data_IF_346690022005
#
_entry.id   IF_346690022005
#
_cell.length_a   1.000
_cell.length_b   1.000
_cell.length_c   1.000
_cell.angle_alpha   90.00
_cell.angle_beta   90.00
_cell.angle_gamma   90.00
#
_symmetry.space_group_name_H-M   'P 1'
#
loop_
_entity.id
_entity.type
_entity.pdbx_description
1 polymer ?
#
# COMPACT_ATOMS: atom_id res chain seq x y z
N UNK A 1 -10.71 -15.33 -4.11
CA UNK A 1 -10.70 -14.66 -2.72
C UNK A 1 -11.85 -15.00 -1.14
N UNK A 2 -11.01 -15.46 -0.36
CA UNK A 2 -12.01 -15.67 0.45
C UNK A 2 -12.39 -14.00 1.13
N UNK A 3 -14.02 -14.37 0.79
CA UNK A 3 -14.51 -12.86 1.08
C UNK A 3 -15.67 -13.08 2.74
N UNK A 4 -15.36 -14.40 3.14
CA UNK A 4 -16.32 -14.96 4.44
C UNK A 4 -15.86 -14.30 5.75
N UNK A 5 -15.07 -13.88 5.73
CA UNK A 5 -14.54 -12.53 6.92
C UNK A 5 -15.19 -10.93 6.59
N UNK A 6 -15.45 -10.91 5.39
CA UNK A 6 -15.98 -8.87 5.26
C UNK A 6 -17.86 -9.43 5.31
N UNK A 7 -17.86 -10.87 4.89
CA UNK A 7 -20.08 -11.02 5.04
C UNK A 7 -19.91 -11.36 6.54
N UNK A 8 -19.12 -12.01 7.21
CA UNK A 8 -19.17 -11.66 8.96
C UNK A 8 -19.52 -10.57 9.62
N UNK A 9 -19.02 -9.14 8.89
CA UNK A 9 -19.29 -7.78 9.63
C UNK A 9 -20.38 -7.51 8.96
N UNK A 10 -21.28 -8.32 8.74
CA UNK A 10 -22.67 -7.60 7.79
C UNK A 10 -22.43 -7.10 6.21
N UNK A 11 -21.30 -7.10 5.81
CA UNK A 11 -21.11 -6.11 4.38
C UNK A 11 -21.78 -7.12 3.32
N UNK A 12 -22.64 -6.20 2.24
CA UNK A 12 -22.49 -6.76 1.14
C UNK A 12 -21.85 -7.29 0.28
N UNK A 13 -21.32 -8.51 -0.26
CA UNK A 13 -19.83 -8.12 -1.43
C UNK A 13 -20.37 -8.69 -2.44
N UNK A 14 -20.26 -7.92 -3.49
CA UNK A 14 -20.50 -7.83 -4.66
C UNK A 14 -19.43 -8.17 -5.55
N UNK A 15 -19.13 -9.07 -6.59
CA UNK A 15 -17.97 -9.36 -7.70
C UNK A 15 -18.20 -8.68 -8.96
N UNK A 16 -17.34 -8.12 -9.39
CA UNK A 16 -17.77 -7.20 -10.62
C UNK A 16 -15.93 -6.64 -10.65
N UNK A 17 -15.89 -6.12 -12.14
CA UNK A 17 -14.35 -5.91 -13.01
C UNK A 17 -14.93 -4.21 -13.31
N UNK A 18 -14.26 -3.72 -12.41
CA UNK A 18 -13.84 -1.97 -12.30
C UNK A 18 -13.51 -1.65 -14.08
N UNK A 19 -13.16 -2.42 -14.85
CA UNK A 19 -13.10 -2.33 -16.50
C UNK A 19 -14.26 -2.43 -17.20
N UNK A 20 -14.91 -2.91 -16.58
CA UNK A 20 -16.19 -3.00 -17.02
C UNK A 20 -17.65 -2.20 -16.39
N UNK A 21 -18.16 -0.92 -17.06
CA UNK A 21 -19.72 -0.23 -16.67
C UNK A 21 -20.41 -1.28 -16.42
N UNK A 22 -21.03 -1.84 -16.92
CA UNK A 22 -22.56 -2.24 -16.64
C UNK A 22 -22.29 -3.21 -15.51
N UNK A 23 -20.70 -4.05 -14.88
CA UNK A 23 -20.78 -4.58 -13.70
C UNK A 23 -20.55 -3.60 -12.09
N UNK A 24 -20.40 -2.00 -12.97
CA UNK A 24 -20.11 -1.25 -12.31
C UNK A 24 -21.30 -0.65 -11.81
N UNK A 25 -22.36 -0.40 -13.22
CA UNK A 25 -23.89 0.13 -12.60
C UNK A 25 -24.66 -0.50 -11.84
N UNK A 26 -24.51 -2.09 -12.31
CA UNK A 26 -25.44 -3.10 -11.30
C UNK A 26 -24.79 -3.04 -9.70
N UNK A 27 -23.81 -2.53 -9.13
CA UNK A 27 -23.20 -2.46 -8.01
C UNK A 27 -23.58 -1.62 -7.49
N UNK A 28 -24.08 0.02 -7.75
CA UNK A 28 -24.44 1.18 -7.66
C UNK A 28 -26.26 1.26 -7.50
N UNK A 29 -26.54 -0.01 -8.30
CA UNK A 29 -28.00 -0.39 -8.09
C UNK A 29 -28.41 -0.72 -6.92
N UNK A 30 -27.87 -1.40 -6.40
CA UNK A 30 -27.93 -2.45 -5.45
C UNK A 30 -28.56 -1.75 -3.87
N UNK A 31 -28.79 -0.66 -3.86
CA UNK A 31 -29.16 0.09 -3.03
C UNK A 31 -28.95 1.79 -3.66
N UNK A 32 -30.51 2.36 -2.45
CA UNK A 32 -30.74 3.51 -3.08
C UNK A 32 -30.15 4.24 -1.79
N UNK A 33 -29.34 4.52 -0.74
CA UNK A 33 -28.94 5.48 0.39
C UNK A 33 -29.32 6.79 0.20
N UNK A 34 -30.07 7.18 0.93
CA UNK A 34 -29.67 9.15 1.59
C UNK A 34 -28.45 9.80 1.01
N UNK A 35 -27.25 9.13 1.33
CA UNK A 35 -26.12 9.50 0.86
C UNK A 35 -25.21 8.28 0.57
N UNK A 36 -24.73 8.21 -0.80
CA UNK A 36 -23.57 7.76 -0.96
C UNK A 36 -22.51 7.91 -1.27
N UNK A 37 -21.64 7.33 -0.45
CA UNK A 37 -19.99 7.61 -0.32
C UNK A 37 -18.91 6.23 -1.14
N UNK A 38 -18.54 6.57 -2.15
CA UNK A 38 -17.63 5.43 -2.76
C UNK A 38 -15.98 5.99 -2.90
N UNK A 39 -15.62 4.68 -2.05
CA UNK A 39 -14.24 4.47 -1.36
C UNK A 39 -13.00 3.50 -2.69
N UNK A 40 -12.52 4.41 -3.63
CA UNK A 40 -11.77 3.50 -4.92
C UNK A 40 -10.67 3.21 -4.13
N UNK A 41 -10.71 1.71 -3.97
CA UNK A 41 -9.12 0.94 -3.49
C UNK A 41 -8.89 0.78 -4.73
N UNK A 42 -9.71 0.02 -5.92
CA UNK A 42 -9.19 -0.80 -6.82
C UNK A 42 -8.21 -0.37 -7.41
N UNK A 43 -7.20 -1.38 -8.05
CA UNK A 43 -5.88 -1.15 -8.68
C UNK A 43 -4.90 -1.79 -8.50
N UNK A 44 -3.95 -2.39 -9.89
CA UNK A 44 -2.78 -3.19 -9.87
C UNK A 44 -1.90 -2.37 -9.37
N UNK A 45 -1.20 -3.35 -8.31
CA UNK A 45 0.25 -2.80 -7.68
C UNK A 45 1.32 -3.85 -8.40
N UNK A 46 2.19 -3.65 -9.27
CA UNK A 46 2.87 -4.46 -10.15
C UNK A 46 3.91 -3.91 -10.17
N UNK A 47 5.28 -3.76 -9.65
CA UNK A 47 6.38 -3.30 -9.38
C UNK A 47 7.18 -3.98 -10.62
N UNK A 48 6.62 -4.99 -11.36
CA UNK A 48 7.73 -6.00 -12.63
C UNK A 48 7.17 -5.16 -13.98
N UNK A 49 8.21 -4.48 -14.85
CA UNK A 49 7.36 -3.80 -16.08
C UNK A 49 6.55 -4.92 -16.92
N UNK A 50 6.29 -6.05 -16.63
CA UNK A 50 5.87 -7.24 -17.35
C UNK A 50 4.11 -6.46 -18.08
N UNK A 51 3.37 -5.58 -17.02
CA UNK A 51 1.72 -6.00 -17.46
C UNK A 51 1.67 -4.09 -17.73
N UNK A 52 2.10 -3.30 -18.31
CA UNK A 52 1.54 -1.99 -18.40
C UNK A 52 0.25 -1.90 -18.86
N UNK A 53 -0.03 -2.67 -19.68
CA UNK A 53 -1.31 -2.50 -20.58
C UNK A 53 -2.59 -2.69 -19.24
N UNK A 54 -2.38 -3.88 -19.19
CA UNK A 54 -3.22 -4.35 -18.10
C UNK A 54 -3.48 -2.98 -16.72
N UNK A 55 -2.09 -2.62 -16.20
CA UNK A 55 -2.11 -1.24 -15.74
C UNK A 55 -3.08 -0.43 -15.36
N UNK A 56 -2.64 0.36 -17.19
CA UNK A 56 -3.68 1.03 -17.93
C UNK A 56 -4.83 0.63 -17.98
N UNK A 57 -5.65 0.12 -18.09
CA UNK A 57 -6.84 -0.62 -18.36
C UNK A 57 -7.53 -0.41 -17.09
N UNK A 58 -6.87 -0.74 -15.85
CA UNK A 58 -7.50 -1.06 -14.64
C UNK A 58 -7.29 0.41 -13.73
N UNK A 59 -6.28 0.62 -13.59
CA UNK A 59 -5.67 1.93 -12.84
C UNK A 59 -6.60 3.41 -13.45
N UNK A 60 -6.08 3.29 -14.99
CA UNK A 60 -6.59 4.59 -15.63
C UNK A 60 -8.38 4.39 -16.05
N UNK A 61 -8.85 3.63 -16.77
CA UNK A 61 -9.95 2.80 -17.53
C UNK A 61 -10.79 2.90 -16.24
N UNK A 62 -10.41 1.93 -15.37
CA UNK A 62 -11.36 1.46 -14.25
C UNK A 62 -11.59 2.51 -13.09
N UNK A 63 -10.70 3.59 -13.07
CA UNK A 63 -10.91 4.73 -12.71
C UNK A 63 -11.86 5.86 -12.81
N UNK A 64 -11.59 6.01 -14.72
CA UNK A 64 -12.46 6.18 -15.09
C UNK A 64 -14.33 6.35 -15.27
N UNK A 65 -13.88 4.56 -15.33
CA UNK A 65 -15.52 3.76 -15.12
C UNK A 65 -15.92 4.58 -14.21
N UNK A 66 -15.77 4.35 -13.09
CA UNK A 66 -15.64 5.01 -11.33
C UNK A 66 -16.33 6.07 -11.14
N UNK A 67 -15.25 6.76 -12.10
CA UNK A 67 -15.82 8.30 -12.01
C UNK A 67 -17.26 8.37 -12.44
N UNK A 68 -17.09 8.08 -13.60
CA UNK A 68 -18.86 8.26 -14.29
C UNK A 68 -19.50 7.50 -14.22
N UNK A 69 -19.60 6.48 -12.96
CA UNK A 69 -21.01 6.43 -12.26
C UNK A 69 -21.00 7.20 -11.27
N UNK A 70 -19.93 7.53 -10.68
CA UNK A 70 -19.85 8.68 -9.04
C UNK A 70 -20.76 9.80 -9.70
N UNK A 71 -20.32 10.13 -10.98
CA UNK A 71 -21.72 11.28 -11.94
C UNK A 71 -23.36 10.81 -12.39
N UNK A 72 -23.41 9.45 -12.55
CA UNK A 72 -24.23 9.04 -12.95
C UNK A 72 -25.30 9.15 -11.84
N UNK A 73 -24.71 8.00 -10.36
CA UNK A 73 -25.16 7.96 -9.45
C UNK A 73 -25.36 9.58 -8.17
N UNK A 74 -24.95 10.43 -8.78
CA UNK A 74 -24.71 11.49 -7.97
C UNK A 74 -24.37 11.62 -6.35
N UNK A 75 -23.22 10.81 -6.59
CA UNK A 75 -22.57 10.30 -4.93
C UNK A 75 -22.03 11.44 -3.75
N UNK A 76 -22.43 11.65 -2.88
CA UNK A 76 -22.38 12.74 -2.10
C UNK A 76 -20.60 12.97 -1.72
N UNK A 77 -20.07 11.92 -2.17
CA UNK A 77 -18.82 12.23 -1.92
C UNK A 77 -17.79 10.64 -2.39
N UNK A 78 -16.28 11.08 -3.13
CA UNK A 78 -15.90 10.29 -3.83
C UNK A 78 -14.06 10.35 -3.29
N UNK A 79 -14.14 9.39 -2.50
CA UNK A 79 -12.69 9.33 -2.18
C UNK A 79 -11.63 8.33 -2.80
N UNK A 80 -10.22 9.01 -3.71
CA UNK A 80 -9.30 7.70 -4.95
C UNK A 80 -8.47 7.46 -4.00
N UNK A 81 -7.86 6.40 -3.76
CA UNK A 81 -6.42 6.22 -2.96
C UNK A 81 -6.00 5.37 -4.30
N UNK A 82 -4.93 7.08 -4.10
CA UNK A 82 -3.42 6.78 -5.01
C UNK A 82 -2.20 6.29 -4.53
N UNK A 83 -1.42 7.13 -4.67
CA UNK A 83 -0.38 6.53 -3.70
C UNK A 83 0.95 7.92 -3.81
N UNK A 84 2.00 7.76 -2.91
CA UNK A 84 2.98 8.86 -3.04
C UNK A 84 3.65 8.55 -3.88
N UNK A 85 3.78 7.20 -4.84
CA UNK A 85 4.42 7.23 -6.28
C UNK A 85 3.87 8.18 -7.48
N UNK A 86 2.75 8.38 -7.01
CA UNK A 86 2.00 9.16 -8.00
C UNK A 86 2.24 11.21 -8.33
N UNK A 87 3.01 11.44 -6.90
CA UNK A 87 3.42 12.98 -6.84
C UNK A 87 5.08 12.42 -7.50
N UNK A 88 5.51 13.69 -7.79
CA UNK A 88 6.93 14.07 -8.40
C UNK A 88 7.88 14.59 -7.47
N UNK A 89 9.05 13.63 -7.54
CA UNK A 89 10.03 14.04 -6.23
C UNK A 89 10.81 14.91 -6.60
N UNK A 90 11.18 15.90 -5.44
CA UNK A 90 11.83 16.60 -6.22
C UNK A 90 13.30 16.41 -5.31
N UNK A 91 14.44 17.19 -6.06
CA UNK A 91 16.29 17.15 -5.55
C UNK A 91 15.98 16.95 -4.13
N UNK A 92 17.11 16.22 -4.30
CA UNK A 92 17.42 15.05 -2.90
C UNK A 92 17.46 16.24 -1.75
N UNK A 93 16.83 15.50 -0.46
CA UNK A 93 17.07 16.18 1.08
C UNK A 93 15.63 17.40 0.86
N UNK A 94 14.93 17.29 0.14
CA UNK A 94 13.58 18.05 0.43
C UNK A 94 12.34 17.17 1.00
N UNK A 95 11.80 17.29 1.53
CA UNK A 95 10.45 16.73 2.23
C UNK A 95 9.16 16.51 1.28
N UNK A 96 8.87 15.90 0.71
CA UNK A 96 7.54 15.34 -0.44
C UNK A 96 6.31 16.15 0.08
N UNK A 97 5.85 17.17 0.10
CA UNK A 97 4.39 17.45 0.12
C UNK A 97 3.30 17.14 -1.36
N UNK A 98 1.79 17.66 -0.49
CA UNK A 98 0.86 17.32 -1.54
C UNK A 98 1.18 18.46 -2.76
N UNK A 99 0.90 17.36 -3.79
CA UNK A 99 0.69 18.74 -5.06
C UNK A 99 -0.82 18.50 -5.80
N UNK A 100 -0.94 19.62 -6.05
CA UNK A 100 -2.71 19.40 -7.06
C UNK A 100 -1.92 19.02 -8.65
N UNK A 101 -1.05 19.35 -9.00
CA UNK A 101 -0.81 19.20 -10.43
C UNK A 101 0.04 17.51 -10.60
N UNK A 102 -0.69 16.63 -11.36
CA UNK A 102 -0.34 15.46 -11.72
C UNK A 102 0.07 14.99 -13.27
N UNK A 103 1.17 14.22 -14.01
CA UNK A 103 1.56 14.20 -14.90
C UNK A 103 2.40 12.89 -14.99
N UNK A 104 1.93 11.87 -15.92
CA UNK A 104 2.42 10.47 -15.97
C UNK A 104 4.62 10.71 -16.51
N UNK A 105 4.65 12.51 -16.91
CA UNK A 105 6.16 11.97 -17.57
C UNK A 105 6.84 12.82 -16.15
N UNK A 106 5.85 13.15 -15.11
CA UNK A 106 6.71 13.46 -13.79
C UNK A 106 7.03 12.60 -13.23
N UNK A 107 6.93 11.69 -13.19
CA UNK A 107 7.48 10.30 -12.28
C UNK A 107 8.00 9.20 -13.03
N UNK A 108 8.38 8.49 -12.64
CA UNK A 108 9.01 7.17 -13.28
C UNK A 108 8.66 5.79 -12.56
N UNK A 109 8.88 4.96 -13.69
CA UNK A 109 7.89 3.59 -13.80
C UNK A 109 6.52 3.82 -13.48
N UNK A 110 5.86 2.49 -14.47
CA UNK A 110 4.98 1.78 -14.91
C UNK A 110 3.79 2.20 -13.98
N UNK A 111 3.71 1.83 -13.03
CA UNK A 111 2.87 1.82 -11.87
C UNK A 111 2.35 3.58 -11.31
N UNK A 112 3.71 4.01 -11.30
CA UNK A 112 3.76 5.50 -10.99
C UNK A 112 2.87 6.30 -12.06
N UNK A 113 3.62 6.16 -13.20
CA UNK A 113 2.48 6.67 -14.30
C UNK A 113 1.34 6.98 -14.78
N UNK A 114 0.83 5.18 -13.86
CA UNK A 114 -0.61 5.11 -14.01
C UNK A 114 -1.49 5.76 -13.11
N UNK A 115 -1.21 5.52 -11.82
CA UNK A 115 -1.44 6.25 -10.46
C UNK A 115 -1.60 8.16 -10.87
N UNK A 116 -0.35 8.70 -11.69
CA UNK A 116 -0.39 9.70 -11.76
C UNK A 116 -1.18 10.40 -12.20
N UNK A 117 -1.60 9.79 -13.73
CA UNK A 117 -2.54 9.51 -14.88
C UNK A 117 -4.27 9.97 -14.26
N UNK A 118 -4.00 8.63 -13.28
CA UNK A 118 -5.61 8.37 -12.69
C UNK A 118 -5.80 9.56 -11.81
N UNK A 119 -4.45 9.93 -10.99
CA UNK A 119 -4.79 11.20 -9.80
C UNK A 119 -5.63 12.57 -10.88
N UNK A 120 -4.65 12.76 -11.83
CA UNK A 120 -5.36 13.63 -12.34
C UNK A 120 -6.75 14.04 -12.99
N UNK A 121 -7.38 12.25 -13.34
CA UNK A 121 -8.43 12.35 -13.87
C UNK A 121 -9.44 12.47 -12.85
N UNK A 122 -8.91 11.99 -11.53
CA UNK A 122 -9.85 12.58 -10.40
C UNK A 122 -10.06 13.87 -10.11
N UNK A 123 -9.17 14.49 -10.01
CA UNK A 123 -8.92 15.72 -9.87
C UNK A 123 -9.57 16.95 -11.04
N UNK A 124 -9.29 16.61 -12.30
CA UNK A 124 -9.66 16.95 -13.21
C UNK A 124 -11.80 16.80 -13.00
N UNK A 125 -12.08 15.70 -12.47
CA UNK A 125 -13.65 15.49 -12.54
C UNK A 125 -14.64 16.44 -11.27
N UNK A 126 -13.33 16.84 -10.39
CA UNK A 126 -13.74 17.82 -9.61
C UNK A 126 -14.67 18.97 -10.50
N UNK A 127 -14.35 19.51 -11.18
CA UNK A 127 -14.50 20.87 -12.23
C UNK A 127 -15.86 20.42 -12.96
N UNK A 128 -16.34 19.02 -12.87
CA UNK A 128 -17.74 18.84 -13.60
C UNK A 128 -18.59 18.15 -12.51
N UNK A 129 -17.97 18.44 -10.78
CA UNK A 129 -19.24 18.49 -10.29
C UNK A 129 -18.67 17.15 -9.01
N UNK A 130 -17.96 16.62 -9.30
CA UNK A 130 -17.57 14.98 -8.89
C UNK A 130 -17.12 15.14 -7.25
N UNK A 131 -17.34 15.23 -6.33
CA UNK A 131 -17.17 15.41 -5.10
C UNK A 131 -15.53 15.06 -4.26
N UNK A 132 -14.80 14.92 -4.86
CA UNK A 132 -13.47 14.02 -5.17
C UNK A 132 -12.90 14.26 -4.06
N UNK A 133 -12.46 13.28 -3.32
CA UNK A 133 -10.17 13.71 -2.52
C UNK A 133 -9.92 12.64 -2.97
N UNK A 134 -8.46 12.78 -2.93
CA UNK A 134 -7.63 11.91 -2.95
C UNK A 134 -6.55 11.67 -2.17
N UNK A 135 -6.50 10.35 -1.85
CA UNK A 135 -5.17 10.09 -0.17
C UNK A 135 -3.86 9.39 -1.04
N UNK A 136 -2.79 10.41 -0.80
CA UNK A 136 -1.39 8.89 -1.19
C UNK A 136 -0.79 8.11 0.00
N UNK A 137 -1.31 7.11 0.13
CA UNK A 137 -0.24 6.47 0.84
C UNK A 137 0.97 6.13 0.64
N UNK A 138 1.79 6.08 1.62
CA UNK A 138 3.02 5.93 1.31
C UNK A 138 3.15 3.72 1.72
N UNK A 139 4.36 3.57 1.67
CA UNK A 139 4.93 1.93 1.94
C UNK A 139 3.66 1.29 3.21
N UNK A 140 2.73 0.82 2.61
CA UNK A 140 1.79 0.68 3.37
C UNK A 140 2.29 -0.80 3.91
N UNK A 141 2.20 -1.29 5.69
CA UNK A 141 2.53 -2.64 5.99
C UNK A 141 1.68 -2.93 7.34
N UNK A 142 1.87 -3.59 8.29
CA UNK A 142 0.43 -4.27 8.78
C UNK A 142 0.19 -5.43 9.20
N UNK A 143 -0.54 -6.07 10.10
CA UNK A 143 -1.62 -7.02 10.21
C UNK A 143 -2.45 -7.09 9.17
N UNK A 144 -3.05 -8.04 8.63
CA UNK A 144 -4.09 -8.19 8.38
C UNK A 144 -3.77 -7.93 6.88
N UNK A 145 -2.80 -7.57 6.14
CA UNK A 145 -2.04 -7.70 4.88
C UNK A 145 -2.32 -8.60 4.37
N UNK A 146 -2.89 -9.31 3.40
CA UNK A 146 -2.30 -10.84 2.57
C UNK A 146 -1.33 -11.33 2.19
N UNK A 147 -1.07 -12.29 1.08
CA UNK A 147 0.20 -12.66 0.73
C UNK A 147 0.79 -11.48 -0.21
N UNK A 148 0.05 -10.69 -0.60
CA UNK A 148 0.48 -9.86 -1.92
C UNK A 148 1.24 -8.58 -1.43
N UNK A 149 1.58 -8.69 -0.24
CA UNK A 149 2.26 -7.59 0.17
C UNK A 149 3.73 -7.43 0.24
N UNK A 150 4.69 -6.78 -0.65
CA UNK A 150 5.93 -7.11 -0.42
C UNK A 150 6.84 -6.76 0.81
N UNK A 151 6.45 -5.23 1.46
CA UNK A 151 6.92 -5.20 2.73
C UNK A 151 6.53 -6.07 3.75
N UNK A 152 5.38 -7.11 4.00
CA UNK A 152 5.11 -7.86 4.75
C UNK A 152 5.56 -9.35 4.18
N UNK A 153 6.22 -9.57 2.97
CA UNK A 153 6.84 -10.62 2.47
C UNK A 153 7.99 -11.01 3.09
N UNK A 154 8.96 -9.22 2.84
CA UNK A 154 10.21 -9.11 3.50
C UNK A 154 10.36 -9.14 4.93
N UNK A 155 9.16 -8.93 6.37
CA UNK A 155 9.13 -9.41 7.42
C UNK A 155 8.83 -11.06 7.38
N UNK A 156 8.03 -11.68 6.79
CA UNK A 156 7.96 -12.94 6.64
C UNK A 156 9.22 -13.96 6.30
N UNK A 157 10.19 -13.42 5.16
CA UNK A 157 11.27 -13.91 5.19
C UNK A 157 12.31 -14.29 6.12
N UNK A 158 12.15 -12.55 6.82
CA UNK A 158 12.99 -12.30 7.98
C UNK A 158 12.93 -13.18 9.07
N UNK A 159 11.37 -13.16 9.62
CA UNK A 159 11.24 -14.22 10.34
C UNK A 159 11.39 -15.85 10.37
N UNK A 160 10.93 -15.78 9.24
CA UNK A 160 11.77 -17.22 8.75
C UNK A 160 12.87 -17.87 8.66
N UNK A 161 14.10 -16.64 8.87
CA UNK A 161 15.02 -16.87 8.59
C UNK A 161 15.95 -16.87 7.12
N UNK A 162 14.45 -16.99 5.63
CA UNK A 162 14.82 -17.29 4.60
C UNK A 162 15.40 -15.68 3.64
N UNK A 163 15.63 -14.87 4.68
CA UNK A 163 16.36 -13.59 4.17
C UNK A 163 17.50 -13.53 4.40
N UNK A 164 18.51 -13.85 2.76
CA UNK A 164 19.92 -13.90 3.66
C UNK A 164 20.72 -12.50 3.72
N UNK A 165 20.21 -11.62 2.93
CA UNK A 165 20.45 -9.68 2.93
C UNK A 165 19.54 -9.06 2.61
N UNK A 166 20.00 -7.85 2.98
CA UNK A 166 19.01 -6.58 2.88
C UNK A 166 19.56 -5.42 1.42
N UNK A 167 19.43 -4.95 0.92
CA UNK A 167 19.70 -3.80 0.17
C UNK A 167 20.13 -2.49 0.98
N UNK A 168 20.98 -1.43 0.98
CA UNK A 168 20.79 -0.24 1.22
C UNK A 168 19.74 0.82 0.78
N UNK A 169 19.66 1.83 1.12
CA UNK A 169 17.54 2.68 1.10
C UNK A 169 16.98 2.12 2.30
N UNK A 170 16.40 3.12 1.94
CA UNK A 170 15.09 2.84 2.93
C UNK A 170 13.38 3.91 2.25
N UNK A 171 12.48 3.74 3.19
CA UNK A 171 11.05 3.99 2.35
C UNK A 171 10.61 4.81 3.48
N UNK A 172 9.45 5.19 3.37
CA UNK A 172 8.59 5.43 4.17
C UNK A 172 7.36 4.45 4.51
N UNK A 173 6.81 4.53 5.68
CA UNK A 173 6.25 3.23 6.40
C UNK A 173 4.81 3.72 7.26
N UNK A 174 3.69 3.32 6.39
CA UNK A 174 2.38 3.66 7.18
C UNK A 174 2.03 2.08 7.68
N UNK A 175 1.37 1.95 8.96
CA UNK A 175 0.52 1.08 9.25
C UNK A 175 -0.73 0.86 8.69
N UNK A 176 -1.30 -0.12 7.99
CA UNK A 176 -2.54 -0.60 7.33
C UNK A 176 -3.54 0.28 7.73
N UNK A 177 -3.53 -0.14 9.83
CA UNK A 177 -4.56 0.38 10.63
C UNK A 177 -5.18 2.34 10.39
N UNK A 178 -3.55 2.86 10.37
CA UNK A 178 -3.81 4.55 10.35
C UNK A 178 -3.97 5.00 8.72
N UNK A 179 -3.72 4.05 8.03
CA UNK A 179 -3.84 4.18 6.55
C UNK A 179 -5.47 4.22 6.15
N UNK A 180 -5.97 3.17 6.80
CA UNK A 180 -7.39 3.21 6.65
C UNK A 180 -8.21 4.14 7.70
N UNK A 181 -7.66 4.38 8.87
CA UNK A 181 -7.98 5.61 8.99
C UNK A 181 -8.12 6.95 9.00
N UNK A 182 -7.39 7.07 8.35
CA UNK A 182 -6.95 8.15 8.09
C UNK A 182 -7.85 8.46 6.26
N UNK A 183 -8.22 7.17 5.83
CA UNK A 183 -9.16 7.28 4.39
C UNK A 183 -10.20 7.58 5.21
N UNK A 184 -10.75 6.96 6.07
CA UNK A 184 -12.16 7.33 7.01
C UNK A 184 -12.18 8.84 7.30
N UNK A 185 -11.34 9.43 7.98
CA UNK A 185 -11.26 11.19 8.31
C UNK A 185 -11.37 11.58 7.11
N UNK A 186 -10.20 11.43 5.95
CA UNK A 186 -10.53 12.33 4.70
C UNK A 186 -12.03 11.70 4.17
N UNK A 187 -12.72 11.02 4.51
CA UNK A 187 -13.86 10.85 3.82
C UNK A 187 -15.27 11.85 4.55
N UNK A 188 -14.25 12.19 5.86
CA UNK A 188 -15.49 12.83 6.59
C UNK A 188 -15.29 14.27 6.96
N UNK A 189 -13.58 14.67 7.00
CA UNK A 189 -13.00 15.95 7.33
C UNK A 189 -12.56 16.51 5.90
N UNK A 190 -11.98 15.92 4.65
CA UNK A 190 -11.27 16.01 3.60
C UNK A 190 -11.90 17.06 2.88
N UNK A 191 -11.29 17.89 2.16
CA UNK A 191 -11.78 19.23 1.33
C UNK A 191 -11.97 18.43 0.16
N UNK A 192 -12.90 18.71 -0.87
CA UNK A 192 -13.66 18.29 -1.99
C UNK A 192 -12.19 19.09 -2.79
N UNK A 193 -11.47 18.17 -4.01
CA UNK A 193 -10.33 18.39 -4.72
C UNK A 193 -9.14 19.08 -4.19
N UNK A 194 -9.34 18.34 -2.88
CA UNK A 194 -7.69 18.10 -2.25
C UNK A 194 -7.26 17.24 -2.20
N UNK A 195 -5.98 16.80 -1.77
CA UNK A 195 -4.65 15.81 -1.79
C UNK A 195 -4.38 15.76 -0.40
N UNK A 196 -4.28 14.44 0.29
CA UNK A 196 -3.17 14.15 1.88
C UNK A 196 -2.33 12.99 1.63
N UNK A 197 -1.51 13.23 2.07
CA UNK A 197 -0.68 12.10 2.24
C UNK A 197 -0.60 11.31 3.22
N UNK A 198 -0.99 10.25 3.44
CA UNK A 198 -0.94 9.25 4.59
C UNK A 198 0.61 8.82 4.65
N UNK A 199 1.03 9.02 4.97
CA UNK A 199 2.77 8.49 5.50
C UNK A 199 2.99 8.41 6.94
N UNK A 200 4.02 7.52 7.17
CA UNK A 200 4.42 7.76 8.94
C UNK A 200 5.95 8.10 8.27
N UNK A 201 6.68 7.38 9.05
CA UNK A 201 8.49 7.46 8.46
C UNK A 201 8.83 6.60 7.84
N UNK A 202 10.09 7.76 7.81
CA UNK A 202 11.11 7.49 6.61
C UNK A 202 12.34 6.07 7.42
N UNK A 203 12.51 5.36 7.41
CA UNK A 203 13.00 4.14 8.14
C UNK A 203 14.30 3.75 6.88
N UNK A 204 15.65 3.06 6.97
CA UNK A 204 16.53 2.60 6.42
C UNK A 204 16.11 1.30 6.62
N UNK A 205 16.60 0.14 5.56
CA UNK A 205 15.80 -1.24 5.69
C UNK A 205 16.71 -1.83 6.64
N UNK A 206 17.53 -1.30 7.19
CA UNK A 206 18.59 -1.87 8.13
C UNK A 206 18.18 -1.56 9.67
N UNK A 207 17.79 -0.44 9.90
CA UNK A 207 16.79 0.00 10.86
C UNK A 207 15.96 -1.06 11.03
N UNK A 208 14.94 -1.45 9.92
CA UNK A 208 13.74 -2.12 10.21
C UNK A 208 14.41 -3.49 10.53
N UNK A 209 15.41 -4.09 10.19
CA UNK A 209 15.66 -5.08 10.59
C UNK A 209 16.50 -5.19 11.97
N UNK A 210 16.70 -4.01 12.50
CA UNK A 210 17.43 -4.18 13.86
C UNK A 210 15.83 -3.91 14.70
N UNK A 211 15.04 -3.20 14.17
CA UNK A 211 13.44 -3.46 15.09
C UNK A 211 12.90 -5.04 15.20
N UNK A 212 13.07 -5.34 14.13
CA UNK A 212 12.74 -7.17 13.83
C UNK A 212 13.55 -8.06 14.79
N UNK A 213 14.96 -7.76 14.53
CA UNK A 213 15.93 -8.01 15.78
C UNK A 213 15.14 -8.35 17.07
N UNK A 214 15.26 -6.89 17.28
CA UNK A 214 14.43 -7.12 18.72
C UNK A 214 13.34 -7.52 18.99
N UNK A 215 12.68 -8.01 17.95
CA UNK A 215 11.24 -8.39 18.59
C UNK A 215 11.01 -10.15 18.46
N UNK A 216 12.07 -10.57 17.21
CA UNK A 216 12.58 -11.84 16.98
C UNK A 216 13.67 -12.83 17.59
N UNK A 217 14.48 -11.80 18.00
CA UNK A 217 15.66 -12.39 18.17
C UNK A 217 16.44 -13.67 17.14
N UNK A 218 16.15 -12.96 15.87
CA UNK A 218 16.73 -13.12 14.68
C UNK A 218 18.21 -12.78 14.03
N UNK A 219 18.69 -13.67 13.24
CA UNK A 219 20.40 -13.21 13.02
C UNK A 219 19.87 -11.96 11.87
N UNK A 220 21.15 -11.15 11.98
CA UNK A 220 20.81 -9.96 10.88
C UNK A 220 21.06 -10.30 9.71
N UNK A 221 20.20 -10.28 8.47
CA UNK A 221 20.81 -10.26 7.22
C UNK A 221 21.87 -9.45 6.95
N UNK A 222 22.67 -10.14 5.77
CA UNK A 222 23.83 -9.62 5.57
C UNK A 222 23.44 -8.04 4.73
N UNK A 223 24.31 -7.24 4.28
CA UNK A 223 23.78 -6.02 3.53
C UNK A 223 24.51 -5.77 2.36
N UNK A 224 23.89 -5.81 1.21
CA UNK A 224 24.06 -5.80 -0.18
C UNK A 224 24.35 -4.25 -0.50
N UNK A 225 25.90 -4.11 -1.70
CA UNK A 225 25.87 -2.33 -2.33
C UNK A 225 24.53 -2.63 -3.39
N UNK A 226 23.71 -1.78 -3.27
CA UNK A 226 22.51 -1.46 -4.35
C UNK A 226 23.49 -1.90 -5.66
N UNK A 227 24.34 -1.14 -6.43
CA UNK A 227 25.03 -1.95 -7.45
C UNK A 227 24.95 -3.27 -7.48
N UNK A 228 25.41 -4.00 -6.88
CA UNK A 228 25.39 -5.28 -7.02
C UNK A 228 23.81 -6.46 -7.13
N UNK A 229 22.91 -5.32 -6.33
CA UNK A 229 21.52 -5.80 -6.50
C UNK A 229 20.69 -5.91 -7.25
N UNK A 230 21.40 -4.76 -8.17
CA UNK A 230 20.87 -4.20 -9.62
C UNK A 230 20.76 -5.26 -10.45
N UNK A 231 22.63 -5.53 -10.48
CA UNK A 231 23.70 -6.38 -11.74
C UNK A 231 22.60 -7.86 -11.44
N UNK A 232 22.29 -8.27 -10.02
CA UNK A 232 21.70 -10.07 -9.46
C UNK A 232 20.11 -9.43 -9.97
N UNK A 233 19.41 -8.83 -10.01
CA UNK A 233 17.97 -8.22 -9.94
C UNK A 233 17.73 -9.31 -11.22
N UNK A 234 17.85 -9.36 -12.63
CA UNK A 234 16.72 -10.00 -13.55
C UNK A 234 16.92 -11.05 -13.34
N UNK A 235 18.16 -11.52 -12.82
CA UNK A 235 18.63 -13.14 -12.43
C UNK A 235 17.69 -13.78 -11.75
N UNK A 236 17.41 -13.32 -10.31
CA UNK A 236 16.44 -13.49 -9.27
C UNK A 236 14.94 -12.71 -9.46
N UNK A 237 14.43 -12.09 -10.91
CA UNK A 237 13.34 -12.38 -10.76
C UNK A 237 13.07 -13.18 -11.67
N UNK A 238 13.58 -13.27 -12.74
CA UNK A 238 13.45 -14.83 -13.66
C UNK A 238 13.18 -15.81 -13.02
N UNK A 239 14.13 -16.33 -12.03
CA UNK A 239 14.14 -17.66 -11.12
C UNK A 239 12.53 -17.51 -10.48
N UNK A 240 12.85 -15.75 -9.89
CA UNK A 240 11.39 -16.23 -8.99
C UNK A 240 10.14 -16.56 -9.64
N UNK A 241 9.96 -15.59 -10.55
CA UNK A 241 8.62 -16.22 -11.86
C UNK A 241 8.50 -17.54 -12.37
N UNK A 242 9.63 -17.92 -12.72
CA UNK A 242 9.51 -19.43 -13.04
C UNK A 242 9.63 -21.07 -11.88
N UNK A 243 9.49 -20.02 -10.40
CA UNK A 243 9.00 -20.89 -9.58
C UNK A 243 7.61 -20.19 -9.36
N UNK A 244 6.77 -19.46 -9.66
CA UNK A 244 5.77 -19.27 -9.68
C UNK A 244 5.93 -18.15 -8.45
N UNK A 245 6.55 -17.57 -8.00
CA UNK A 245 6.44 -16.83 -6.84
C UNK A 245 6.96 -15.49 -7.09
N UNK A 246 6.55 -14.54 -6.36
CA UNK A 246 6.62 -12.60 -6.99
C UNK A 246 8.30 -12.63 -6.35
N UNK A 247 8.88 -11.73 -7.34
CA UNK A 247 10.90 -12.04 -6.78
C UNK A 247 10.43 -10.78 -5.55
N UNK A 248 11.10 -11.04 -4.49
CA UNK A 248 11.22 -9.53 -3.57
C UNK A 248 12.33 -8.20 -3.65
N UNK A 249 13.25 -8.47 -4.94
CA UNK A 249 13.87 -7.45 -5.74
C UNK A 249 13.76 -7.49 -6.65
N UNK A 250 12.91 -6.23 -7.94
CA UNK A 250 12.49 -6.17 -9.26
C UNK A 250 13.93 -4.81 -9.33
N UNK A 251 14.14 -4.89 -10.80
CA UNK A 251 14.76 -3.64 -11.34
C UNK A 251 14.31 -2.75 -10.59
N UNK A 252 12.99 -1.77 -10.66
CA UNK A 252 12.29 -1.31 -10.06
C UNK A 252 12.20 -0.88 -8.55
N UNK A 253 11.94 -1.37 -7.65
CA UNK A 253 12.33 -2.04 -6.58
C UNK A 253 13.37 -1.43 -5.98
N UNK A 254 14.59 -1.71 -6.15
CA UNK A 254 15.66 -1.54 -6.04
C UNK A 254 15.58 -0.44 -6.60
N UNK A 255 15.45 0.94 -7.39
CA UNK A 255 15.43 2.32 -7.97
C UNK A 255 14.77 2.88 -6.84
N UNK A 256 13.38 2.38 -6.40
CA UNK A 256 12.90 3.05 -5.66
C UNK A 256 13.22 3.14 -3.92
N UNK A 257 14.58 2.57 -3.63
CA UNK A 257 15.41 2.47 -2.38
C UNK A 257 15.93 3.45 -2.55
N UNK A 258 16.32 4.15 -3.04
CA UNK A 258 17.37 4.89 -3.71
C UNK A 258 16.93 6.36 -3.83
N UNK A 259 15.82 6.63 -4.21
CA UNK A 259 15.19 8.12 -4.38
C UNK A 259 14.32 8.62 -2.92
N UNK A 260 14.34 10.00 -2.79
CA UNK A 260 13.98 10.49 -1.66
C UNK A 260 12.41 9.83 -1.53
N UNK A 261 11.98 9.15 -0.30
CA UNK A 261 10.88 8.69 0.12
C UNK A 261 10.63 9.75 1.71
N UNK A 262 11.17 10.66 1.92
CA UNK A 262 10.54 11.72 2.77
C UNK A 262 9.38 12.37 2.76
N UNK A 263 8.24 11.48 2.75
CA UNK A 263 7.30 12.82 2.85
C UNK A 263 6.52 13.56 3.80
N UNK A 264 5.71 14.41 3.91
CA UNK A 264 5.05 15.30 5.02
C UNK A 264 3.52 14.58 5.16
N UNK A 265 3.18 14.35 6.27
CA UNK A 265 1.33 13.91 7.01
C UNK A 265 1.25 15.42 7.33
N UNK A 266 1.97 16.40 7.39
CA UNK A 266 1.19 17.69 7.78
C UNK A 266 -0.14 18.05 8.13
N UNK A 267 -0.01 17.76 6.49
CA UNK A 267 -1.61 18.55 6.13
C UNK A 267 -2.53 17.62 6.80
N UNK A 268 -2.78 16.13 6.18
CA UNK A 268 -3.91 15.27 6.66
C UNK A 268 -3.34 15.55 8.76
N UNK A 269 -2.87 15.16 9.22
CA UNK A 269 -2.50 15.84 10.84
C UNK A 269 -3.18 16.78 11.17
N UNK A 270 -3.23 18.05 10.06
CA UNK A 270 -3.96 19.32 10.61
C UNK A 270 -5.38 19.32 10.40
N UNK A 271 -5.67 18.69 9.26
CA UNK A 271 -7.32 18.86 8.33
C UNK A 271 -7.77 17.65 8.58
N UNK A 272 -7.28 16.40 8.62
CA UNK A 272 -8.08 15.17 9.52
C UNK A 272 -8.23 14.59 10.23
N UNK A 273 -7.04 15.56 11.52
CA UNK A 273 -6.63 14.59 13.22
C UNK A 273 -5.72 13.16 12.69
N UNK A 274 -5.32 13.30 11.51
CA UNK A 274 -4.32 11.97 11.28
C UNK A 274 -2.95 11.67 12.20
N UNK A 275 -3.18 11.12 12.77
CA UNK A 275 -1.82 10.36 13.68
C UNK A 275 -1.10 9.17 13.55
N UNK A 276 0.30 8.67 12.73
CA UNK A 276 0.45 7.45 12.71
C UNK A 276 1.40 7.03 13.85
N UNK A 277 1.28 5.28 13.95
CA UNK A 277 1.81 4.81 15.04
C UNK A 277 3.22 4.74 14.26
N UNK A 278 3.94 4.68 15.61
CA UNK A 278 5.43 4.43 15.19
C UNK A 278 5.89 2.86 14.68
N UNK A 279 6.74 2.75 13.91
CA UNK A 279 7.06 1.31 13.29
C UNK A 279 7.26 0.45 13.98
N UNK A 280 7.91 0.39 15.19
CA UNK A 280 8.11 -0.76 15.76
C UNK A 280 7.14 -1.40 16.45
N UNK A 281 5.65 -0.28 17.01
CA UNK A 281 4.69 -1.34 17.07
C UNK A 281 3.91 -2.06 15.81
N UNK A 282 4.02 -1.55 14.63
CA UNK A 282 3.60 -1.98 13.83
C UNK A 282 4.24 -3.23 13.57
N UNK A 283 5.26 -3.41 13.15
CA UNK A 283 6.36 -4.75 13.19
C UNK A 283 5.79 -5.61 14.06
N UNK A 284 5.68 -5.44 15.12
CA UNK A 284 5.55 -6.14 16.46
C UNK A 284 4.08 -6.83 16.27
N UNK A 285 3.00 -5.93 16.12
CA UNK A 285 1.80 -6.51 15.71
C UNK A 285 1.89 -7.18 14.46
N UNK A 286 2.44 -6.88 13.64
CA UNK A 286 2.76 -7.65 12.13
C UNK A 286 3.12 -9.17 12.59
N UNK A 287 4.28 -9.27 13.20
CA UNK A 287 4.58 -10.64 13.49
C UNK A 287 3.61 -11.68 14.62
N UNK A 288 3.32 -10.75 15.37
CA UNK A 288 2.23 -11.49 16.21
C UNK A 288 1.35 -11.94 15.25
N UNK A 289 0.40 -11.59 14.17
CA UNK A 289 -0.33 -11.45 13.21
C UNK A 289 -0.09 -12.59 12.68
N UNK A 290 1.02 -12.49 12.12
CA UNK A 290 1.51 -14.08 10.86
C UNK A 290 1.70 -15.10 11.69
N UNK A 291 2.32 -14.99 12.80
CA UNK A 291 2.45 -16.20 13.92
C UNK A 291 1.04 -16.63 14.06
N UNK A 292 -0.09 -15.89 14.81
CA UNK A 292 -1.56 -15.89 15.05
C UNK A 292 -1.97 -17.00 14.25
N UNK A 293 -1.98 -16.46 12.82
CA UNK A 293 -2.69 -17.24 11.55
C UNK A 293 -1.57 -17.89 10.87
N UNK A 294 -1.17 -18.64 11.38
CA UNK A 294 0.03 -19.97 11.05
C UNK A 294 0.09 -19.08 9.28
N UNK A 295 0.53 -18.13 9.17
CA UNK A 295 0.88 -17.62 7.83
C UNK A 295 2.61 -17.63 8.34
N UNK A 296 3.02 -17.83 9.28
CA UNK A 296 4.84 -18.22 9.10
C UNK A 296 5.03 -18.72 10.33
N UNK A 297 5.94 -19.63 10.62
CA UNK A 297 6.40 -20.47 11.30
C UNK A 297 7.70 -19.81 11.67
N UNK A 298 7.70 -19.53 13.11
CA UNK A 298 9.11 -18.44 13.69
C UNK A 298 9.86 -19.70 13.48
N UNK A 299 11.64 -19.82 12.80
CA UNK A 299 12.59 -20.41 12.92
C UNK A 299 12.74 -20.63 14.71
N UNK A 300 12.92 -21.82 14.77
CA UNK A 300 13.00 -22.29 16.30
C UNK A 300 14.05 -21.72 16.66
N UNK A 301 14.10 -20.16 17.53
CA UNK A 301 14.87 -19.63 18.49
C UNK A 301 14.85 -20.41 19.65
N UNK A 302 16.14 -20.51 20.24
CA UNK A 302 16.28 -21.41 21.72
C UNK A 302 16.23 -20.42 22.79
N UNK A 303 15.17 -19.36 22.72
CA UNK A 303 15.07 -17.99 23.50
C UNK A 303 13.48 -17.97 24.42
N UNK A 304 13.63 -17.91 25.51
CA UNK A 304 12.64 -17.82 26.60
C UNK A 304 11.45 -16.96 26.01
N UNK A 305 12.14 -15.73 25.12
CA UNK A 305 10.98 -14.35 25.08
C UNK A 305 10.23 -14.87 24.29
N UNK A 306 10.38 -15.95 23.26
CA UNK A 306 9.06 -16.43 22.37
C UNK A 306 7.94 -17.06 23.33
N UNK A 307 7.94 -17.50 24.60
CA UNK A 307 7.22 -17.83 24.86
C UNK A 307 5.67 -17.41 25.48
N UNK A 308 6.13 -15.91 26.06
CA UNK A 308 5.07 -14.67 25.64
C UNK A 308 4.43 -14.55 24.79
N UNK A 309 4.79 -14.94 23.04
CA UNK A 309 3.92 -14.45 22.09
C UNK A 309 3.31 -15.28 21.54
N UNK A 310 2.93 -16.37 22.39
CA UNK A 310 2.14 -17.64 22.09
C UNK A 310 0.50 -17.27 22.91
N UNK A 311 -0.39 -17.25 22.24
CA UNK A 311 -1.72 -17.24 22.90
C UNK A 311 -1.78 -18.26 23.84
N UNK A 312 -2.02 -18.17 24.80
CA UNK A 312 -2.45 -19.08 25.49
C UNK A 312 -3.25 -20.27 25.07
N UNK A 313 -3.37 -21.41 25.61
CA UNK A 313 -4.22 -22.31 24.58
C UNK A 313 -6.04 -21.82 25.27
N UNK A 314 -6.63 -22.27 24.18
CA UNK A 314 -7.89 -21.48 24.67
C UNK A 314 -8.32 -23.22 25.75
N UNK A 315 -8.67 -22.84 26.51
CA UNK A 315 -9.11 -24.22 27.11
C UNK A 315 -10.65 -24.28 26.66
N UNK A 316 -10.92 -25.32 26.15
CA UNK A 316 -11.78 -25.84 25.47
C UNK A 316 -13.51 -25.63 25.28
#
# INVERSE_FOLDING_TARGET
>A
ENTDFIRALGVSVVFGNVCKKEELETFFELEKPARRIVIHCAGIVDITDGNSERMELVNIGGTKNVIDMCKKFDVHRFLYVSSVHAIPVPAKGRVIKETTTFSPETVDGAYAKTKAAATALVLESVKDGVPAIVVHPSGIIGPYLGNGNHLVQMVKSYISGKLPAVVRGGYDFVDVRDCAGGILSAVKFGQIGECYILSGDFYEIKEVMDMLQKIVSGKKPGTVPLWLAKLAAPMLEHHALRRGKRPLFTAYSLSTLNVNSRFSHDKATKELGYTPRELFVTLKDTVQWLVKTGECRLRAAKNARYKKLRPSPSQG
#
